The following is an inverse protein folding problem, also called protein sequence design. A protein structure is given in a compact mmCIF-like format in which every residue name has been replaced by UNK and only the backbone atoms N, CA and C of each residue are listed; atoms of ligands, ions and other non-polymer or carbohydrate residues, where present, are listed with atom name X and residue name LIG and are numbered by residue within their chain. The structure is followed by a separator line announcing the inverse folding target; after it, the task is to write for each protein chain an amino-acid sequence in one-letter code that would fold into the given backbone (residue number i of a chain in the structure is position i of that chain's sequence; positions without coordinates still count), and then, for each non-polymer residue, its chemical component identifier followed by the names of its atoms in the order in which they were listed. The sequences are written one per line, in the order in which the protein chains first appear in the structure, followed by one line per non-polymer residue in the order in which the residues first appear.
data_IF_879459094511
#
_entry.id   IF_879459094511
#
_cell.length_a   1.000
_cell.length_b   1.000
_cell.length_c   1.000
_cell.angle_alpha   90.00
_cell.angle_beta   90.00
_cell.angle_gamma   90.00
#
_symmetry.space_group_name_H-M   'P 1'
#
loop_
_entity.id
_entity.type
_entity.pdbx_description
1 polymer ?
#
# COMPACT_ATOMS: atom_id res chain seq x y z
N UNK A 1 -1.59 8.62 -14.33
CA UNK A 1 -1.78 7.28 -14.22
C UNK A 1 -2.57 6.00 -15.11
N UNK A 2 -3.21 6.65 -15.82
CA UNK A 2 -4.00 5.71 -16.62
C UNK A 2 -2.74 5.21 -17.71
N UNK A 3 -1.93 5.36 -18.36
CA UNK A 3 -0.36 4.59 -18.34
C UNK A 3 0.36 3.86 -17.80
N UNK A 4 0.20 4.44 -16.47
CA UNK A 4 0.94 3.36 -15.22
C UNK A 4 0.38 2.05 -15.15
N UNK A 5 -0.96 2.21 -15.44
CA UNK A 5 -2.06 1.08 -14.84
C UNK A 5 -1.88 0.44 -16.49
N UNK A 6 -1.93 0.86 -17.28
CA UNK A 6 -1.71 -0.17 -18.85
C UNK A 6 -0.48 -0.92 -18.84
N UNK A 7 0.66 -0.13 -17.98
CA UNK A 7 1.64 -1.09 -17.48
C UNK A 7 2.13 -2.18 -16.86
N UNK A 8 1.36 -1.85 -15.75
CA UNK A 8 0.61 -2.41 -14.52
C UNK A 8 0.32 -4.01 -15.25
N UNK A 9 -1.52 -3.59 -15.98
CA UNK A 9 -2.07 -4.86 -16.39
C UNK A 9 -1.04 -5.65 -17.63
N UNK A 10 -0.12 -5.19 -18.16
CA UNK A 10 1.11 -5.74 -19.31
C UNK A 10 2.01 -6.64 -18.36
N UNK A 11 2.24 -6.04 -17.13
CA UNK A 11 3.12 -6.85 -16.52
C UNK A 11 2.71 -8.15 -15.76
N UNK A 12 1.39 -7.88 -16.15
CA UNK A 12 0.54 -8.94 -15.40
C UNK A 12 0.60 -10.04 -16.07
N UNK A 13 0.37 -9.74 -17.56
CA UNK A 13 -0.54 -10.61 -18.63
C UNK A 13 1.28 -11.18 -18.95
N UNK A 14 2.15 -10.96 -18.66
CA UNK A 14 4.01 -11.67 -18.88
C UNK A 14 4.31 -12.58 -17.97
N UNK A 15 3.56 -12.55 -16.42
CA UNK A 15 3.73 -13.15 -15.19
C UNK A 15 4.48 -12.46 -14.69
N UNK A 16 5.25 -11.24 -15.09
CA UNK A 16 6.54 -10.62 -14.34
C UNK A 16 5.60 -10.38 -13.02
N UNK A 17 5.97 -11.09 -11.40
CA UNK A 17 5.62 -10.70 -10.41
C UNK A 17 6.39 -9.67 -9.87
N UNK A 18 5.34 -7.98 -9.66
CA UNK A 18 6.19 -7.36 -9.19
C UNK A 18 7.11 -7.61 -7.73
N UNK A 19 8.29 -7.28 -7.74
CA UNK A 19 8.53 -7.27 -6.24
C UNK A 19 7.94 -6.55 -5.32
N UNK A 20 8.14 -6.83 -3.79
CA UNK A 20 7.75 -5.83 -2.75
C UNK A 20 7.89 -4.46 -2.79
N UNK A 21 9.04 -3.87 -3.39
CA UNK A 21 9.45 -2.60 -3.94
C UNK A 21 8.71 -2.13 -4.83
N UNK A 22 8.62 -3.05 -5.87
CA UNK A 22 7.71 -2.16 -6.85
C UNK A 22 6.49 -2.43 -6.53
N UNK A 23 5.72 -3.00 -5.98
CA UNK A 23 4.36 -2.72 -4.88
C UNK A 23 4.52 -1.42 -4.28
N UNK A 24 5.48 -1.63 -3.25
CA UNK A 24 5.65 -0.46 -2.55
C UNK A 24 5.46 1.15 -3.34
N UNK A 25 6.05 1.27 -4.41
CA UNK A 25 6.30 2.11 -5.28
C UNK A 25 5.36 2.72 -6.20
N UNK A 26 4.57 1.93 -6.34
CA UNK A 26 2.88 1.80 -7.24
C UNK A 26 1.96 2.68 -6.48
N UNK A 27 1.97 1.66 -5.07
CA UNK A 27 1.38 2.34 -3.82
C UNK A 27 1.08 3.30 -3.19
N UNK A 28 2.84 3.70 -3.36
CA UNK A 28 2.78 5.22 -2.94
C UNK A 28 2.60 6.08 -4.37
N UNK A 29 2.56 6.13 -5.42
CA UNK A 29 1.97 6.39 -6.26
C UNK A 29 0.95 6.93 -5.91
N UNK A 30 0.01 5.91 -6.50
CA UNK A 30 -1.42 6.59 -6.07
C UNK A 30 -2.10 7.24 -5.11
N UNK A 31 -1.53 7.12 -4.26
CA UNK A 31 -1.38 7.64 -2.34
C UNK A 31 -1.40 9.17 -2.41
N UNK A 32 0.02 9.67 -3.07
CA UNK A 32 0.61 10.71 -3.29
C UNK A 32 -0.38 11.40 -4.41
N UNK A 33 -1.03 10.84 -5.52
CA UNK A 33 -1.98 11.24 -6.55
C UNK A 33 -3.25 11.26 -5.91
N UNK A 34 -3.64 11.09 -4.79
CA UNK A 34 -4.95 11.25 -3.82
C UNK A 34 -5.87 9.97 -4.78
N UNK A 35 -5.47 8.72 -4.92
CA UNK A 35 -6.53 8.02 -5.67
C UNK A 35 -6.05 6.96 -4.18
N UNK A 36 -6.84 6.51 -2.95
CA UNK A 36 -6.38 5.33 -2.20
C UNK A 36 -7.24 4.48 -2.80
N UNK A 37 -8.55 4.60 -3.37
CA UNK A 37 -9.20 3.15 -4.16
C UNK A 37 -8.18 2.13 -5.03
N UNK A 38 -7.51 3.48 -6.09
CA UNK A 38 -6.23 2.07 -6.97
C UNK A 38 -5.06 1.94 -6.20
N UNK A 39 -4.89 2.35 -4.89
CA UNK A 39 -3.84 2.29 -4.01
C UNK A 39 -4.19 0.56 -3.59
N UNK A 40 -5.40 0.31 -3.01
CA UNK A 40 -5.77 -0.70 -2.49
C UNK A 40 -6.18 -2.11 -3.68
N UNK A 41 -6.15 -1.41 -5.12
CA UNK A 41 -6.69 -2.43 -6.12
C UNK A 41 -5.37 -3.07 -5.78
N UNK A 42 -4.23 -2.14 -5.70
CA UNK A 42 -2.58 -2.42 -6.47
C UNK A 42 -2.18 -3.44 -4.91
N UNK A 43 -2.93 -3.29 -3.33
CA UNK A 43 -3.20 -3.77 -2.38
C UNK A 43 -3.53 -5.42 -2.34
N UNK A 44 -4.19 -5.90 -3.11
CA UNK A 44 -5.56 -6.58 -2.95
C UNK A 44 -4.50 -7.73 -3.95
N UNK A 45 -4.17 -6.84 -5.38
CA UNK A 45 -3.31 -7.57 -6.36
C UNK A 45 -1.86 -8.06 -5.36
N UNK A 46 -1.42 -7.46 -4.63
CA UNK A 46 -0.43 -7.76 -3.79
C UNK A 46 -0.35 -9.13 -2.94
N UNK A 47 -1.60 -9.25 -2.26
CA UNK A 47 -2.07 -10.10 -1.08
C UNK A 47 -1.99 -11.82 -2.17
N UNK A 48 -2.58 -11.31 -2.82
CA UNK A 48 -2.46 -13.14 -4.39
C UNK A 48 -1.64 -13.00 -5.29
N UNK A 49 -0.05 -12.32 -5.20
CA UNK A 49 1.27 -12.81 -5.50
C UNK A 49 1.51 -14.10 -5.08
N UNK A 50 2.21 -14.93 -6.01
CA UNK A 50 2.99 -16.15 -5.19
C UNK A 50 4.10 -15.81 -4.25
N UNK A 51 4.64 -14.93 -4.06
CA UNK A 51 5.42 -14.18 -3.70
C UNK A 51 4.69 -12.95 -3.01
N UNK A 52 4.77 -13.38 -1.56
CA UNK A 52 3.89 -12.99 -0.44
C UNK A 52 4.62 -11.52 -0.09
N UNK A 53 4.22 -10.65 0.33
CA UNK A 53 4.78 -8.53 0.54
C UNK A 53 5.26 -8.81 1.49
N UNK A 54 6.50 -8.24 1.77
CA UNK A 54 7.36 -7.63 3.03
C UNK A 54 6.95 -6.89 3.75
N UNK A 55 7.13 -6.25 4.77
CA UNK A 55 6.33 -5.20 5.41
C UNK A 55 6.22 -3.87 4.87
N UNK A 56 7.28 -3.34 3.76
CA UNK A 56 7.29 -2.45 3.09
C UNK A 56 5.91 -1.79 2.54
N UNK A 57 5.34 -2.35 1.79
CA UNK A 57 3.94 -1.95 1.17
C UNK A 57 2.99 -1.41 2.02
N UNK A 58 2.68 -2.25 3.24
CA UNK A 58 1.59 -1.70 4.73
C UNK A 58 2.51 -0.47 5.59
N UNK A 59 3.72 -0.53 5.40
CA UNK A 59 3.92 0.62 6.10
C UNK A 59 4.15 1.88 5.07
N UNK A 60 3.84 2.06 4.02
CA UNK A 60 3.09 3.03 3.28
C UNK A 60 1.81 2.85 3.33
N UNK A 61 1.22 2.21 3.02
CA UNK A 61 -0.59 2.10 3.20
C UNK A 61 -0.78 2.58 4.63
N UNK A 62 -0.74 2.02 5.61
CA UNK A 62 -0.61 2.97 7.16
C UNK A 62 -0.42 4.61 7.25
N UNK A 63 0.60 4.42 6.28
CA UNK A 63 1.13 6.18 6.43
C UNK A 63 -0.14 6.95 5.46
N UNK A 64 0.01 6.46 4.28
CA UNK A 64 -0.56 6.87 3.12
C UNK A 64 -1.92 7.33 3.11
N UNK A 65 -3.11 6.27 4.05
CA UNK A 65 -4.18 5.81 4.33
C UNK A 65 -4.71 6.79 5.58
N UNK A 66 -3.80 7.59 6.19
CA UNK A 66 -4.51 8.30 7.50
C UNK A 66 -5.71 9.28 7.42
N UNK A 67 -5.68 9.48 6.09
CA UNK A 67 -7.27 10.07 5.63
C UNK A 67 -7.95 9.29 6.26
N UNK A 68 -8.03 8.03 5.64
CA UNK A 68 -9.31 6.83 5.32
C UNK A 68 -9.08 5.79 5.90
N UNK A 69 -9.60 5.90 7.33
CA UNK A 69 -9.42 5.43 8.58
C UNK A 69 -9.71 3.98 7.88
N UNK A 70 -11.06 3.86 7.56
CA UNK A 70 -11.55 2.51 6.83
C UNK A 70 -10.46 1.60 6.54
N UNK A 71 -10.15 2.03 5.63
CA UNK A 71 -9.51 1.57 4.66
C UNK A 71 -7.81 1.35 5.33
N UNK A 72 -7.59 1.78 6.14
CA UNK A 72 -6.59 1.74 7.33
C UNK A 72 -5.98 0.58 7.98
N UNK A 73 -7.47 0.67 8.93
CA UNK A 73 -7.80 -0.34 9.64
C UNK A 73 -7.94 -1.96 9.25
N UNK A 74 -8.14 -1.93 8.05
CA UNK A 74 -8.44 -3.01 7.41
C UNK A 74 -7.05 -3.74 6.80
N UNK A 75 -5.90 -2.66 6.62
CA UNK A 75 -4.47 -2.90 6.05
C UNK A 75 -4.04 -3.43 7.35
N UNK A 76 -4.03 -2.19 9.12
CA UNK A 76 -3.73 -2.88 9.83
C UNK A 76 -3.65 -4.74 10.21
N UNK A 77 -5.31 -4.64 10.60
CA UNK A 77 -5.44 -5.66 10.38
C UNK A 77 -5.18 -7.27 9.90
N UNK A 78 -4.99 -6.98 8.32
CA UNK A 78 -4.20 -7.85 7.46
C UNK A 78 -2.96 -8.21 7.53
N UNK A 79 -2.36 -6.71 8.31
CA UNK A 79 -0.99 -7.04 8.38
C UNK A 79 -0.52 -7.75 9.58
N UNK A 80 -1.47 -7.88 10.89
CA UNK A 80 -1.68 -8.61 11.99
C UNK A 80 -1.78 -10.03 12.23
N UNK A 81 -2.61 -10.40 11.21
CA UNK A 81 -3.15 -11.41 10.55
C UNK A 81 -2.15 -12.43 9.87
N UNK A 82 -1.39 -11.57 9.21
CA UNK A 82 -0.49 -12.11 8.21
C UNK A 82 0.81 -12.21 9.14
N UNK A 83 1.43 -11.16 9.97
CA UNK A 83 2.91 -11.41 10.86
C UNK A 83 2.60 -10.99 12.27
N UNK A 84 1.45 -12.14 12.49
CA UNK A 84 1.24 -12.38 14.33
C UNK A 84 2.56 -11.99 15.02
N UNK A 85 3.56 -12.40 14.61
CA UNK A 85 5.01 -12.34 15.12
C UNK A 85 5.30 -10.30 15.17
N UNK A 86 5.04 -9.72 14.09
CA UNK A 86 5.97 -8.71 13.98
C UNK A 86 4.60 -7.69 14.69
N UNK A 87 5.15 -6.75 15.19
CA UNK A 87 4.45 -5.52 15.30
C UNK A 87 4.58 -4.19 14.29
N UNK A 88 3.81 -4.17 13.25
CA UNK A 88 4.17 -2.74 11.82
C UNK A 88 4.27 -1.59 12.78
N UNK A 89 5.14 -1.00 12.46
CA UNK A 89 5.26 0.71 12.85
C UNK A 89 4.33 1.23 12.34
N UNK A 90 3.12 1.56 13.08
CA UNK A 90 1.95 2.46 13.40
C UNK A 90 2.11 3.79 14.16
N UNK A 91 2.23 5.18 12.85
CA UNK A 91 2.68 5.90 13.42
C UNK A 91 1.43 6.73 13.99
N UNK A 92 1.68 7.50 15.16
CA UNK A 92 0.53 8.10 15.99
C UNK A 92 -0.33 9.33 14.95
N UNK A 93 -1.23 9.61 15.08
CA UNK A 93 -2.23 9.99 14.65
C UNK A 93 -1.86 11.15 14.41
N UNK A 94 -1.33 11.68 15.61
CA UNK A 94 -1.16 13.50 16.05
C UNK A 94 0.03 14.01 15.51
N UNK A 95 1.48 13.41 14.60
CA UNK A 95 1.55 14.01 14.05
C UNK A 95 1.82 14.72 12.56
N UNK A 96 0.90 14.62 12.06
CA UNK A 96 0.93 14.98 10.86
C UNK A 96 0.31 16.12 10.72
N UNK A 97 -0.73 16.84 11.43
CA UNK A 97 -1.61 18.14 11.85
C UNK A 97 -0.81 19.41 11.55
N UNK A 98 0.52 18.90 12.02
CA UNK A 98 1.80 20.29 12.07
C UNK A 98 2.26 20.63 10.52
N UNK A 99 2.53 19.46 9.97
CA UNK A 99 3.25 19.65 8.66
C UNK A 99 2.75 20.42 7.60
N UNK A 100 1.60 20.63 7.81
CA UNK A 100 0.24 21.25 6.23
C UNK A 100 0.24 22.54 6.86
N UNK A 101 0.85 22.97 7.72
CA UNK A 101 0.71 24.45 8.59
C UNK A 101 1.80 25.26 8.52
N UNK A 102 2.62 25.73 7.25
CA UNK A 102 3.44 26.30 6.71
C UNK A 102 3.82 26.42 5.28
#
# INVERSE_FOLDING_TARGET
MEEAMKIWESMKKEDLFPDSQTYAEVIRGFLRYGSPADAMNIYEDMKQSPDPPEELPFRILLKGLLPHPLLRNRVKQDFEEMFPERHVYDPPEEIFGITMRT
#
